data_IF_916389634772
#
_entry.id   IF_916389634772
#
_cell.length_a   1.000
_cell.length_b   1.000
_cell.length_c   1.000
_cell.angle_alpha   90.00
_cell.angle_beta   90.00
_cell.angle_gamma   90.00
#
_symmetry.space_group_name_H-M   'P 1'
#
loop_
_entity.id
_entity.type
_entity.pdbx_description
1 polymer ?
#
# COMPACT_ATOMS: atom_id res chain seq x y z
N UNK A 1 58.60 5.40 1.91
CA UNK A 1 57.31 6.10 1.95
C UNK A 1 56.22 5.66 1.00
N UNK A 2 56.49 5.14 -0.45
CA UNK A 2 55.57 4.35 -1.31
C UNK A 2 54.09 3.88 -0.24
N UNK A 3 54.84 2.96 0.06
CA UNK A 3 53.88 1.78 0.53
C UNK A 3 52.96 2.37 2.12
N UNK A 4 52.93 2.96 2.35
CA UNK A 4 52.63 3.51 3.77
C UNK A 4 51.59 4.78 3.74
N UNK A 5 51.78 5.30 2.15
CA UNK A 5 50.95 5.81 1.41
C UNK A 5 49.72 5.52 0.64
N UNK A 6 50.05 4.27 0.42
CA UNK A 6 48.68 3.10 -0.25
C UNK A 6 47.78 2.36 0.83
N UNK A 7 48.73 2.33 1.91
CA UNK A 7 47.84 1.92 2.99
C UNK A 7 47.20 2.81 3.62
N UNK A 8 47.20 4.35 3.72
CA UNK A 8 46.25 5.32 4.58
C UNK A 8 45.10 5.67 3.04
N UNK A 9 45.77 5.54 2.05
CA UNK A 9 44.45 5.68 0.81
C UNK A 9 43.57 4.22 0.65
N UNK A 10 43.73 3.22 1.12
CA UNK A 10 42.78 1.86 1.25
C UNK A 10 42.60 2.30 2.33
N UNK A 11 42.16 2.64 3.47
CA UNK A 11 41.65 2.79 4.62
C UNK A 11 40.54 4.12 4.38
N UNK A 12 41.15 4.96 3.62
CA UNK A 12 40.48 6.45 3.80
C UNK A 12 39.04 6.17 2.40
N UNK A 13 39.44 5.10 1.64
CA UNK A 13 38.49 4.19 0.42
C UNK A 13 37.60 3.28 1.35
N UNK A 14 37.99 2.61 2.51
CA UNK A 14 37.07 1.83 3.13
C UNK A 14 36.05 2.78 4.02
N UNK A 15 36.91 3.72 4.64
CA UNK A 15 35.89 4.53 5.61
C UNK A 15 34.87 5.47 4.82
N UNK A 16 34.85 5.59 3.63
CA UNK A 16 33.85 6.48 2.30
C UNK A 16 32.69 4.98 1.94
N UNK A 17 33.28 3.96 2.01
CA UNK A 17 31.97 3.25 1.60
C UNK A 17 31.26 3.03 2.71
N UNK A 18 31.56 3.10 4.33
CA UNK A 18 30.91 2.61 4.96
C UNK A 18 29.50 4.13 5.22
N UNK A 19 29.69 4.91 4.47
CA UNK A 19 28.72 5.99 4.43
C UNK A 19 27.54 5.99 3.97
N UNK A 20 27.68 5.08 2.89
CA UNK A 20 26.36 4.92 2.11
C UNK A 20 25.61 3.60 2.30
N UNK A 21 25.13 4.15 3.74
CA UNK A 21 23.95 3.74 4.47
C UNK A 21 22.56 4.29 3.60
N UNK A 22 22.09 3.41 3.08
CA UNK A 22 21.10 4.16 2.23
C UNK A 22 20.00 4.26 3.48
N UNK A 23 19.80 5.53 3.30
CA UNK A 23 18.69 6.23 4.39
C UNK A 23 17.05 5.64 4.22
N UNK A 24 17.08 4.48 3.46
CA UNK A 24 15.55 4.61 3.80
C UNK A 24 15.22 4.24 4.56
N UNK A 25 13.93 4.16 5.33
CA UNK A 25 13.03 4.59 6.56
C UNK A 25 12.25 3.51 6.70
N UNK A 26 12.17 2.31 6.48
CA UNK A 26 11.06 0.88 6.85
C UNK A 26 10.14 1.70 7.14
N UNK A 27 8.93 0.99 6.93
CA UNK A 27 7.24 1.50 6.24
C UNK A 27 6.61 0.83 6.59
N UNK A 28 5.32 0.39 7.07
CA UNK A 28 4.21 -0.60 6.65
C UNK A 28 3.24 0.23 5.81
N UNK A 29 3.02 -0.86 4.77
CA UNK A 29 1.77 -0.30 3.99
C UNK A 29 0.73 -1.65 3.93
N UNK A 30 -0.70 -1.10 4.78
CA UNK A 30 -1.65 -1.81 5.30
C UNK A 30 -2.62 -1.68 3.60
N UNK A 31 -2.97 -2.67 3.30
CA UNK A 31 -3.88 -2.82 1.71
C UNK A 31 -5.27 -3.73 1.81
N UNK A 32 -5.92 -3.27 1.16
CA UNK A 32 -7.59 -3.84 1.61
C UNK A 32 -7.95 -3.38 0.39
N UNK A 33 -8.94 -4.29 -0.19
CA UNK A 33 -9.91 -4.40 -1.27
C UNK A 33 -11.25 -4.13 -0.73
N UNK A 34 -11.65 -2.59 -1.37
CA UNK A 34 -13.03 -2.05 -1.18
C UNK A 34 -13.98 -3.18 -0.19
N UNK A 35 -14.73 -2.60 0.69
CA UNK A 35 -15.65 -3.26 1.16
C UNK A 35 -16.80 -3.78 0.36
N UNK A 36 -17.79 -4.78 0.14
CA UNK A 36 -18.90 -4.81 -0.21
C UNK A 36 -20.11 -3.75 -0.84
N UNK A 37 -20.08 -4.03 -2.27
CA UNK A 37 -20.49 -2.66 -2.71
C UNK A 37 -22.24 -3.36 -3.37
N UNK A 38 -22.80 -2.60 -3.35
CA UNK A 38 -24.61 -2.41 -4.45
C UNK A 38 -23.49 -2.77 -5.61
N UNK A 39 -24.70 -2.91 -6.01
CA UNK A 39 -25.04 -3.78 -7.83
C UNK A 39 -25.34 -2.25 -8.89
N UNK A 40 -26.00 -1.37 -8.04
CA UNK A 40 -26.40 -0.39 -8.24
C UNK A 40 -25.66 1.32 -7.92
N UNK A 41 -25.83 2.14 -8.79
CA UNK A 41 -25.31 2.13 -10.21
C UNK A 41 -24.14 1.20 -10.69
N UNK A 42 -24.05 0.85 -11.73
CA UNK A 42 -23.39 0.08 -12.43
C UNK A 42 -21.96 0.67 -12.44
N UNK A 43 -21.70 2.22 -12.66
CA UNK A 43 -20.39 2.79 -13.00
C UNK A 43 -19.59 2.93 -11.55
N UNK A 44 -20.21 3.34 -10.49
CA UNK A 44 -19.61 3.70 -9.35
C UNK A 44 -20.25 3.31 -7.90
N UNK A 45 -20.87 1.94 -7.69
CA UNK A 45 -21.63 1.79 -6.60
C UNK A 45 -21.60 2.27 -4.85
N UNK A 46 -21.86 2.54 -4.55
CA UNK A 46 -22.05 2.72 -3.19
C UNK A 46 -21.76 1.64 -2.43
N UNK A 47 -21.03 1.20 -1.07
CA UNK A 47 -21.07 -0.03 0.24
C UNK A 47 -22.43 -0.53 -0.01
N UNK A 48 -22.84 -1.65 -0.04
CA UNK A 48 -24.33 -2.16 0.95
C UNK A 48 -23.79 -2.14 2.35
N UNK A 49 -24.47 -3.09 3.03
CA UNK A 49 -24.98 -2.66 4.41
C UNK A 49 -23.99 -3.55 5.14
N UNK A 50 -23.70 -4.72 5.03
CA UNK A 50 -22.27 -5.32 4.99
C UNK A 50 -21.34 -4.86 4.98
N UNK A 51 -21.03 -4.29 3.51
CA UNK A 51 -19.70 -2.89 3.60
C UNK A 51 -19.28 -1.90 4.56
N UNK A 52 -20.75 -1.72 4.73
CA UNK A 52 -20.27 -0.34 5.79
C UNK A 52 -20.09 -0.96 6.75
N UNK A 53 -20.73 -2.00 7.64
CA UNK A 53 -20.02 -2.44 8.86
C UNK A 53 -18.84 -3.41 8.75
N UNK A 54 -18.39 -3.50 7.54
CA UNK A 54 -16.86 -3.87 7.52
C UNK A 54 -15.80 -2.62 7.56
N UNK A 55 -16.09 -1.67 6.99
CA UNK A 55 -15.32 -0.07 6.85
C UNK A 55 -15.15 -0.14 8.46
N UNK A 56 -15.95 0.27 9.27
CA UNK A 56 -16.22 0.66 10.83
C UNK A 56 -15.36 -0.80 11.26
N UNK A 57 -15.27 -1.62 10.95
CA UNK A 57 -14.72 -2.70 11.44
C UNK A 57 -12.97 -2.94 11.10
N UNK A 58 -12.87 -2.20 10.12
CA UNK A 58 -11.26 -1.52 9.34
C UNK A 58 -10.74 -0.54 10.22
N UNK A 59 -12.17 0.15 10.44
CA UNK A 59 -11.72 1.68 11.19
C UNK A 59 -11.06 1.38 12.64
N UNK A 60 -12.09 0.18 13.34
CA UNK A 60 -11.17 -0.03 14.44
C UNK A 60 -10.12 -1.20 14.87
N UNK A 61 -9.85 -2.09 13.68
CA UNK A 61 -8.71 -2.92 13.70
C UNK A 61 -7.61 -2.02 13.59
N UNK A 62 -7.59 -1.01 12.94
CA UNK A 62 -6.17 -0.25 12.48
C UNK A 62 -6.32 1.15 13.10
N UNK A 63 -6.66 1.27 14.13
CA UNK A 63 -7.14 2.67 14.57
C UNK A 63 -5.77 3.32 15.68
N UNK A 64 -5.46 1.77 15.88
CA UNK A 64 -4.05 1.93 16.55
C UNK A 64 -2.91 1.49 15.93
N UNK A 65 -2.61 1.76 14.52
CA UNK A 65 -1.68 0.87 13.33
C UNK A 65 -0.93 2.04 13.22
N UNK A 66 -0.81 3.24 13.42
CA UNK A 66 -0.13 4.37 13.62
C UNK A 66 0.11 4.99 11.89
N UNK A 67 -1.23 4.82 11.19
CA UNK A 67 -1.66 5.37 9.88
C UNK A 67 -1.77 6.71 10.00
N UNK A 68 -0.40 7.43 9.06
CA UNK A 68 -0.72 8.61 8.67
C UNK A 68 -0.60 9.18 7.07
N UNK A 69 -1.03 8.73 6.45
CA UNK A 69 -1.35 8.81 5.35
C UNK A 69 -2.67 7.46 4.32
N UNK A 70 -3.74 7.89 4.19
CA UNK A 70 -4.27 6.73 3.35
C UNK A 70 -4.73 6.98 1.89
N UNK A 71 -4.81 6.47 1.18
CA UNK A 71 -4.75 6.44 -0.42
C UNK A 71 -6.24 5.39 -0.93
N UNK A 72 -6.96 5.92 -1.99
CA UNK A 72 -8.42 5.28 -2.12
C UNK A 72 -8.12 5.80 -4.21
N UNK A 73 -8.70 4.60 -4.51
CA UNK A 73 -8.81 5.25 -5.88
C UNK A 73 -10.15 6.11 -6.49
N UNK A 74 -10.11 6.60 -7.33
CA UNK A 74 -11.59 7.24 -8.12
C UNK A 74 -12.96 7.24 -7.35
N UNK A 75 -12.96 5.89 -7.56
CA UNK A 75 -14.92 5.02 -6.57
C UNK A 75 -14.88 5.29 -5.16
N UNK A 76 -16.05 5.42 -5.51
CA UNK A 76 -16.93 5.59 -4.24
C UNK A 76 -17.06 4.51 -3.11
N UNK A 77 -16.51 3.36 -3.63
CA UNK A 77 -16.61 2.45 -2.66
C UNK A 77 -15.52 2.11 -1.77
N UNK A 78 -14.05 2.77 -2.75
CA UNK A 78 -13.00 2.81 -2.01
C UNK A 78 -12.77 3.56 -0.70
N UNK A 79 -13.28 5.06 -1.34
CA UNK A 79 -13.50 6.38 -0.85
C UNK A 79 -14.22 5.50 1.17
N UNK A 80 -15.60 5.04 0.49
CA UNK A 80 -16.43 4.99 1.51
C UNK A 80 -16.08 3.86 2.65
N UNK A 81 -14.94 2.39 2.00
CA UNK A 81 -14.45 1.96 2.65
C UNK A 81 -13.32 2.56 3.86
N UNK A 82 -12.54 3.55 3.50
CA UNK A 82 -11.76 4.92 4.38
C UNK A 82 -12.20 5.44 5.08
N UNK A 83 -12.96 5.72 4.76
CA UNK A 83 -14.22 6.97 5.20
C UNK A 83 -14.30 6.98 6.95
N UNK A 84 -14.50 5.69 7.48
CA UNK A 84 -14.72 5.84 9.16
C UNK A 84 -13.10 5.68 9.66
N UNK A 85 -12.10 5.30 9.01
CA UNK A 85 -10.87 5.34 9.98
C UNK A 85 -10.03 6.39 9.43
N UNK A 86 -10.21 7.32 8.17
CA UNK A 86 -10.11 8.41 8.39
C UNK A 86 -10.58 9.35 9.22
N UNK A 87 -11.56 9.46 9.44
CA UNK A 87 -12.50 10.50 10.55
C UNK A 87 -11.98 10.18 11.70
N UNK A 88 -11.58 9.03 12.18
CA UNK A 88 -11.51 8.15 13.45
C UNK A 88 -10.02 9.29 13.70
N UNK A 89 -9.00 8.85 12.70
CA UNK A 89 -7.52 9.60 12.85
C UNK A 89 -7.62 10.60 12.61
N UNK A 90 -8.17 11.64 12.02
CA UNK A 90 -8.45 13.20 11.45
C UNK A 90 -7.61 13.24 10.21
N UNK A 91 -7.40 12.05 9.32
CA UNK A 91 -6.98 12.18 8.01
C UNK A 91 -7.94 12.89 6.99
N UNK A 92 -7.65 13.05 5.79
CA UNK A 92 -7.77 13.43 4.50
C UNK A 92 -7.32 11.86 3.76
N UNK A 93 -8.45 10.96 2.80
CA UNK A 93 -7.85 10.11 2.00
C UNK A 93 -7.54 11.15 1.12
N UNK A 94 -6.56 10.79 0.38
CA UNK A 94 -5.93 10.78 -1.10
C UNK A 94 -6.36 10.46 -2.09
N UNK A 95 -6.79 10.36 -2.94
CA UNK A 95 -7.68 9.62 -4.50
C UNK A 95 -6.32 9.72 -5.32
N UNK A 96 -6.55 8.39 -5.94
CA UNK A 96 -5.32 8.37 -6.91
C UNK A 96 -6.13 7.66 -8.17
N UNK A 97 -5.92 8.25 -9.33
CA UNK A 97 -6.78 8.21 -10.83
C UNK A 97 -6.39 6.72 -11.11
N UNK A 98 -6.92 5.01 -11.08
CA UNK A 98 -6.52 3.70 -11.26
C UNK A 98 -7.14 3.92 -13.12
N UNK A 99 -6.33 4.23 -14.40
CA UNK A 99 -6.73 3.60 -15.22
C UNK A 99 -6.75 2.20 -15.31
N UNK A 100 -7.32 1.64 -16.66
CA UNK A 100 -7.64 0.29 -16.86
C UNK A 100 -6.51 0.63 -18.07
N UNK A 101 -5.69 -0.82 -17.97
CA UNK A 101 -4.72 -1.10 -19.20
C UNK A 101 -5.58 -1.54 -20.58
N UNK A 102 -5.01 -0.50 -21.49
CA UNK A 102 -5.75 -0.66 -23.09
C UNK A 102 -6.05 -1.41 -23.49
N UNK A 103 -5.06 -2.44 -23.49
CA UNK A 103 -5.18 -4.19 -24.12
C UNK A 103 -5.85 -4.77 -23.81
N UNK A 104 -6.24 -4.76 -22.04
CA UNK A 104 -6.85 -5.84 -21.42
C UNK A 104 -7.18 -4.83 -20.24
N UNK A 105 -9.00 -4.33 -20.31
CA UNK A 105 -9.74 -3.54 -18.99
C UNK A 105 -9.98 -4.40 -18.11
N UNK A 106 -9.50 -5.23 -17.55
CA UNK A 106 -9.69 -5.91 -16.71
C UNK A 106 -8.77 -5.59 -15.67
N UNK A 107 -7.20 -4.97 -16.20
CA UNK A 107 -6.11 -5.00 -16.11
C UNK A 107 -5.89 -3.46 -15.36
N UNK A 108 -4.87 -3.18 -14.56
CA UNK A 108 -4.95 -1.80 -14.19
C UNK A 108 -3.77 -1.73 -15.27
N UNK A 109 -3.61 -0.20 -15.47
CA UNK A 109 -2.39 0.11 -16.47
C UNK A 109 -1.16 0.48 -15.54
N UNK A 110 -0.08 -0.52 -15.78
CA UNK A 110 1.23 0.23 -15.10
C UNK A 110 1.74 1.66 -14.36
N UNK A 111 0.96 1.85 -14.94
CA UNK A 111 1.32 3.59 -15.40
C UNK A 111 1.00 3.99 -13.40
N UNK A 112 -0.46 3.66 -13.36
CA UNK A 112 -1.72 3.91 -12.38
C UNK A 112 -0.79 3.03 -11.25
N UNK A 113 -0.53 1.67 -11.17
CA UNK A 113 0.48 1.36 -10.09
C UNK A 113 1.23 1.60 -9.56
N UNK A 114 2.30 2.25 -10.47
CA UNK A 114 3.60 3.33 -10.11
C UNK A 114 2.96 4.42 -9.74
N UNK A 115 2.23 5.01 -10.09
CA UNK A 115 1.71 6.19 -9.33
C UNK A 115 1.38 5.43 -7.79
N UNK A 116 0.58 4.68 -7.37
CA UNK A 116 0.41 4.77 -6.08
C UNK A 116 1.61 4.28 -5.67
N UNK A 117 2.59 3.68 -6.05
CA UNK A 117 3.96 2.71 -5.73
C UNK A 117 4.68 4.50 -5.17
N UNK A 118 4.56 4.93 -5.74
CA UNK A 118 5.52 5.84 -6.02
C UNK A 118 4.98 7.48 -4.45
N UNK A 119 3.74 7.65 -4.55
CA UNK A 119 3.00 8.07 -3.54
C UNK A 119 3.36 7.22 -2.07
N UNK A 120 3.35 6.01 -2.22
CA UNK A 120 3.78 5.92 -0.55
C UNK A 120 4.98 5.65 -0.53
N UNK A 121 5.99 5.71 -1.49
CA UNK A 121 7.87 5.81 -1.38
C UNK A 121 8.02 7.38 -1.15
N UNK A 122 7.06 8.17 -1.52
CA UNK A 122 7.41 9.56 -1.03
C UNK A 122 7.10 9.91 0.12
N UNK A 123 6.82 8.87 1.34
CA UNK A 123 6.38 9.11 2.68
C UNK A 123 7.56 8.09 3.47
N UNK A 124 8.42 8.63 3.69
CA UNK A 124 9.21 7.71 4.35
C UNK A 124 9.54 7.56 6.02
N UNK A 125 9.30 6.28 6.08
CA UNK A 125 8.77 5.57 7.40
C UNK A 125 7.35 6.10 7.87
N UNK A 126 6.37 6.54 7.08
CA UNK A 126 5.02 7.05 7.47
C UNK A 126 4.36 5.14 6.81
N UNK A 127 3.35 4.54 8.52
CA UNK A 127 2.76 4.02 7.97
C UNK A 127 1.29 4.49 6.97
N UNK A 128 1.12 3.47 5.80
CA UNK A 128 0.01 4.19 5.12
C UNK A 128 -1.07 2.83 5.17
N UNK A 129 -2.14 3.01 4.55
CA UNK A 129 -3.43 2.49 4.02
C UNK A 129 -3.60 2.78 2.45
N UNK A 130 -4.25 1.74 2.02
CA UNK A 130 -4.18 1.97 0.78
C UNK A 130 -5.52 1.12 0.72
N UNK A 131 -6.59 1.45 0.41
CA UNK A 131 -7.71 0.66 -0.05
C UNK A 131 -7.85 0.83 -1.53
N UNK A 132 -8.23 -0.72 -2.13
CA UNK A 132 -7.88 -1.00 -3.57
C UNK A 132 -9.34 -1.81 -4.16
N UNK A 133 -8.68 -2.53 -5.41
CA UNK A 133 -9.43 -3.61 -5.82
C UNK A 133 -8.42 -4.20 -5.98
N UNK A 134 -9.73 -5.96 -6.29
CA UNK A 134 -9.09 -7.29 -6.24
C UNK A 134 -7.54 -6.83 -7.35
N UNK A 135 -7.64 -6.76 -8.85
CA UNK A 135 -6.60 -6.19 -9.86
C UNK A 135 -5.99 -5.54 -9.32
N UNK A 136 -5.38 -4.68 -8.48
CA UNK A 136 -4.58 -3.55 -8.17
C UNK A 136 -3.90 -3.91 -6.50
N UNK A 137 -4.24 -4.46 -5.77
CA UNK A 137 -3.46 -4.55 -5.10
C UNK A 137 -2.60 -5.55 -5.17
N UNK A 138 -2.99 -6.77 -5.68
CA UNK A 138 -1.40 -7.57 -6.32
C UNK A 138 -0.54 -6.94 -6.73
N UNK A 139 -0.77 -6.30 -8.06
CA UNK A 139 0.28 -4.99 -8.69
C UNK A 139 1.38 -4.54 -7.79
N UNK A 140 0.59 -3.64 -6.85
CA UNK A 140 0.78 -2.73 -5.55
C UNK A 140 2.23 -3.54 -4.89
N UNK A 141 1.62 -4.92 -4.19
CA UNK A 141 2.17 -5.01 -3.79
C UNK A 141 3.75 -6.04 -4.35
N UNK A 142 3.47 -6.19 -5.52
CA UNK A 142 4.61 -6.66 -6.45
C UNK A 142 5.40 -5.66 -6.70
N UNK A 143 5.46 -4.58 -6.89
CA UNK A 143 6.10 -3.23 -7.41
C UNK A 143 6.62 -2.74 -6.17
N UNK A 144 6.30 -2.66 -5.07
CA UNK A 144 6.94 -2.81 -3.43
C UNK A 144 7.35 -3.72 -3.51
N UNK A 145 8.19 -4.63 -4.03
CA UNK A 145 8.85 -5.69 -3.82
C UNK A 145 8.49 -6.65 -2.86
N UNK A 146 7.19 -7.09 -2.76
CA UNK A 146 6.88 -8.00 -1.70
C UNK A 146 7.19 -9.36 -1.75
N UNK A 147 7.44 -9.98 -0.88
CA UNK A 147 8.30 -11.72 -1.56
C UNK A 147 6.99 -12.89 -1.83
N UNK A 148 5.59 -12.07 -1.85
CA UNK A 148 4.55 -13.07 -1.86
C UNK A 148 3.38 -12.25 -2.91
N UNK A 149 3.03 -12.09 -3.98
CA UNK A 149 1.71 -12.15 -4.29
C UNK A 149 0.95 -12.69 -4.26
N UNK A 150 -0.12 -11.55 -3.56
CA UNK A 150 -1.82 -12.74 -3.22
C UNK A 150 -2.62 -12.91 -4.45
N UNK A 151 -3.31 -13.91 -4.52
CA UNK A 151 -4.69 -13.65 -5.51
C UNK A 151 -5.78 -13.23 -4.81
N UNK A 152 -6.75 -12.35 -5.04
CA UNK A 152 -7.50 -12.01 -4.34
C UNK A 152 -8.89 -12.57 -5.02
N UNK A 153 -9.71 -13.15 -4.17
CA UNK A 153 -11.31 -13.70 -5.02
C UNK A 153 -11.92 -12.52 -4.57
N UNK A 154 -12.80 -12.21 -5.61
CA UNK A 154 -13.72 -11.46 -5.66
C UNK A 154 -14.65 -11.64 -5.17
N UNK A 155 -15.00 -12.85 -4.61
CA UNK A 155 -16.12 -13.11 -3.41
C UNK A 155 -15.93 -12.69 -1.91
N UNK A 156 -14.45 -12.12 -1.74
CA UNK A 156 -14.10 -12.09 -0.33
C UNK A 156 -13.79 -10.81 -0.20
N UNK A 157 -13.97 -10.01 1.13
CA UNK A 157 -13.55 -8.76 1.17
C UNK A 157 -12.52 -8.44 2.82
N UNK A 158 -12.29 -9.85 3.14
CA UNK A 158 -12.10 -9.63 4.68
C UNK A 158 -9.92 -9.72 4.86
N UNK A 159 -9.72 -9.82 3.61
CA UNK A 159 -8.36 -9.81 3.44
C UNK A 159 -7.62 -8.80 3.69
N UNK A 160 -6.74 -8.43 4.74
CA UNK A 160 -5.71 -7.34 4.96
C UNK A 160 -4.28 -7.78 4.80
N UNK A 161 -3.81 -7.04 3.85
CA UNK A 161 -2.22 -7.61 3.42
C UNK A 161 -1.08 -5.78 4.01
N UNK A 162 -0.98 -6.53 4.74
CA UNK A 162 0.30 -5.93 6.13
C UNK A 162 2.04 -6.17 5.19
N UNK A 163 2.41 -4.88 4.48
CA UNK A 163 3.19 -5.26 3.45
C UNK A 163 4.44 -4.33 4.38
N UNK A 164 5.43 -4.91 4.93
CA UNK A 164 6.51 -4.15 5.50
C UNK A 164 7.89 -3.94 4.82
N UNK A 165 7.63 -3.10 3.75
CA UNK A 165 9.27 -2.62 3.10
C UNK A 165 9.96 -2.12 4.40
N UNK A 166 11.43 -2.74 3.78
CA UNK A 166 12.56 -2.33 4.38
C UNK A 166 13.71 -2.02 3.81
N UNK A 167 13.55 -1.76 2.41
CA UNK A 167 14.65 -1.96 1.56
C UNK A 167 13.64 -1.49 0.40
N UNK A 168 14.80 -0.53 -1.13
CA UNK A 168 13.38 -0.22 -1.66
C UNK A 168 13.79 -1.46 -2.82
N UNK A 169 12.20 -1.88 -3.54
CA UNK A 169 11.90 -3.42 -3.72
C UNK A 169 11.95 -4.44 -3.24
N UNK A 170 11.90 -4.62 -1.99
CA UNK A 170 12.32 -5.14 -0.69
C UNK A 170 11.25 -5.62 0.12
N UNK A 171 10.04 -6.29 0.36
CA UNK A 171 9.23 -6.51 1.31
C UNK A 171 9.17 -7.44 1.70
N UNK A 172 8.27 -7.88 3.06
CA UNK A 172 7.46 -8.39 3.94
C UNK A 172 6.32 -8.98 3.37
N UNK A 173 5.54 -9.81 2.99
CA UNK A 173 4.47 -9.75 3.28
C UNK A 173 3.54 -10.67 4.06
N UNK A 174 2.50 -9.96 4.97
CA UNK A 174 1.60 -10.64 5.95
C UNK A 174 0.53 -10.65 5.33
N UNK A 175 -0.51 -12.07 5.37
CA UNK A 175 -2.18 -11.75 5.07
C UNK A 175 -2.88 -11.72 6.47
N UNK A 176 -3.71 -10.97 7.00
CA UNK A 176 -4.80 -11.54 8.12
C UNK A 176 -6.00 -11.13 7.39
N UNK A 177 -6.91 -11.48 8.72
CA UNK A 177 -8.41 -11.32 7.98
C UNK A 177 -9.24 -10.35 9.02
N UNK A 178 -10.09 -9.75 8.54
CA UNK A 178 -10.82 -8.85 9.41
C UNK A 178 -12.16 -8.65 8.69
N UNK A 179 -12.48 -8.17 10.55
CA UNK A 179 -14.12 -8.24 10.51
C UNK A 179 -14.88 -9.31 10.41
N UNK A 180 -16.28 -9.40 10.56
CA UNK A 180 -17.04 -10.50 11.20
C UNK A 180 -16.85 -11.03 9.59
N UNK A 181 -16.88 -12.91 10.34
CA UNK A 181 -17.12 -13.67 9.01
C UNK A 181 -18.76 -13.84 8.74
#
# INVERSE_FOLDING_TARGET
>A
MKRKTLVVIALLLCVVAAFAQDDFKPKTVFLVRHAEKEDEPRQDPPLKKEGVARSQELARFLSAAGIKTIYTSQFARTKLTAEPLATKLGLTATSISLKSNPTNPRLIAEESTAEVVNKIMERPGENVLVVGHSNSIPDVIKMLGGDVVPTIDERKFDDLFIVTVYAKGKAKVTQMKYGAE
#
